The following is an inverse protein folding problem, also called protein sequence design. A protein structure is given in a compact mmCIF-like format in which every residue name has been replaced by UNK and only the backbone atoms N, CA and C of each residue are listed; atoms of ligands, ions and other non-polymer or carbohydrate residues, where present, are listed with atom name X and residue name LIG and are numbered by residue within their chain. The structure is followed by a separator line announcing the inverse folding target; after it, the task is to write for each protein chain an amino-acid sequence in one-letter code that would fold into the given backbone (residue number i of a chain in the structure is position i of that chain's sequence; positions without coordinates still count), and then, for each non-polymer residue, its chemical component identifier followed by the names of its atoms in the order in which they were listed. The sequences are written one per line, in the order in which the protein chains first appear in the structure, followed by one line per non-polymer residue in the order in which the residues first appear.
data_IF_308651194357
#
_entry.id   IF_308651194357
#
_cell.length_a   1.000
_cell.length_b   1.000
_cell.length_c   1.000
_cell.angle_alpha   90.00
_cell.angle_beta   90.00
_cell.angle_gamma   90.00
#
_symmetry.space_group_name_H-M   'P 1'
#
loop_
_entity.id
_entity.type
_entity.pdbx_description
1 polymer ?
#
# COMPACT_ATOMS: atom_id res chain seq x y z
N UNK A 1 1.31 -11.01 0.29
CA UNK A 1 1.50 -9.64 0.77
C UNK A 1 0.34 -9.68 1.87
N UNK A 2 -0.36 -8.84 1.81
CA UNK A 2 -1.37 -7.83 2.88
C UNK A 2 -1.00 -8.94 4.37
N UNK A 3 -1.65 -10.56 4.26
CA UNK A 3 -2.11 -11.17 4.92
C UNK A 3 -0.54 -11.75 5.67
N UNK A 4 0.29 -11.67 5.40
CA UNK A 4 1.87 -11.56 6.03
C UNK A 4 2.45 -10.68 6.89
N UNK A 5 1.62 -9.62 6.50
CA UNK A 5 2.33 -8.17 7.39
C UNK A 5 2.80 -7.86 8.64
N UNK A 6 1.91 -8.98 9.41
CA UNK A 6 2.72 -8.86 10.70
C UNK A 6 3.86 -9.52 10.81
N UNK A 7 4.53 -10.61 9.93
CA UNK A 7 5.42 -11.17 9.77
C UNK A 7 6.34 -10.31 9.69
N UNK A 8 6.22 -9.75 8.08
CA UNK A 8 7.01 -9.07 7.10
C UNK A 8 7.66 -7.34 8.25
N UNK A 9 6.82 -7.20 8.98
CA UNK A 9 6.55 -5.78 9.99
C UNK A 9 5.92 -4.52 8.65
N UNK A 10 4.77 -4.22 9.21
CA UNK A 10 4.18 -3.18 8.46
C UNK A 10 4.38 -1.93 7.67
N UNK A 11 5.88 -1.61 9.03
CA UNK A 11 6.74 -0.59 8.36
C UNK A 11 8.16 -0.77 7.30
N UNK A 12 8.17 -2.38 6.81
CA UNK A 12 9.03 -2.50 5.77
C UNK A 12 8.03 -2.50 4.51
N UNK A 13 6.69 -2.43 4.66
CA UNK A 13 5.58 -2.92 3.57
C UNK A 13 5.31 -1.27 2.58
N UNK A 14 5.48 -1.44 1.02
CA UNK A 14 4.84 -0.34 0.50
C UNK A 14 4.40 -0.30 -0.49
N UNK A 15 2.98 0.00 -1.01
CA UNK A 15 1.92 -0.68 -2.16
C UNK A 15 2.63 0.35 -3.04
N UNK A 16 2.82 -0.51 -4.45
CA UNK A 16 3.12 0.43 -5.85
C UNK A 16 2.07 -0.03 -6.32
N UNK A 17 1.17 0.96 -7.49
CA UNK A 17 0.68 0.62 -8.62
C UNK A 17 1.30 -0.63 -10.23
N UNK A 18 2.52 -0.37 -9.97
CA UNK A 18 2.94 -0.77 -11.19
C UNK A 18 3.04 -0.07 -13.22
N UNK A 19 2.76 0.76 -12.49
CA UNK A 19 1.83 1.88 -14.39
C UNK A 19 3.09 2.28 -14.80
N UNK A 20 2.78 2.36 -15.99
CA UNK A 20 2.03 1.34 -17.00
C UNK A 20 2.16 -0.31 -17.27
N UNK A 21 2.92 -0.36 -16.64
CA UNK A 21 3.09 -2.32 -16.93
C UNK A 21 1.80 -3.23 -17.56
N UNK A 22 1.64 -4.27 -18.16
CA UNK A 22 0.62 -4.71 -18.31
C UNK A 22 -0.04 -5.56 -16.64
N UNK A 23 0.87 -5.67 -15.70
CA UNK A 23 0.59 -5.97 -14.34
C UNK A 23 0.21 -4.91 -13.75
N UNK A 24 0.37 -3.37 -13.90
CA UNK A 24 -0.46 -2.75 -13.28
C UNK A 24 -1.99 -3.17 -12.37
N UNK A 25 -2.34 -2.31 -11.71
CA UNK A 25 -3.79 -2.41 -11.18
C UNK A 25 -4.39 -1.09 -11.63
N UNK A 26 -3.79 -0.01 -12.56
CA UNK A 26 -4.69 1.06 -13.37
C UNK A 26 -5.13 0.60 -14.27
N UNK A 27 -6.16 1.24 -14.32
CA UNK A 27 -7.31 2.53 -13.52
C UNK A 27 -7.54 1.92 -12.75
N UNK A 28 -7.93 0.68 -12.40
CA UNK A 28 -9.33 0.50 -10.82
C UNK A 28 -8.05 -0.15 -9.66
N UNK A 29 -6.90 0.87 -9.01
CA UNK A 29 -6.23 0.33 -8.28
C UNK A 29 -6.93 0.74 -7.21
N UNK A 30 -8.03 1.62 -6.76
CA UNK A 30 -8.79 1.54 -5.70
C UNK A 30 -9.68 0.90 -5.50
N UNK A 31 -10.33 0.21 -6.60
CA UNK A 31 -11.28 -1.04 -6.48
C UNK A 31 -10.19 -2.51 -5.76
N UNK A 32 -9.11 -2.53 -6.66
CA UNK A 32 -8.07 -3.17 -5.95
C UNK A 32 -7.31 -3.21 -4.43
N UNK A 33 -7.47 -2.26 -4.40
CA UNK A 33 -6.76 -1.39 -2.99
C UNK A 33 -7.99 -2.39 -1.97
N UNK A 34 -9.43 -1.60 -2.02
CA UNK A 34 -10.35 -1.92 -1.04
C UNK A 34 -10.52 -3.69 -0.73
N UNK A 35 -10.28 -4.26 -1.85
CA UNK A 35 -9.98 -5.79 -1.89
C UNK A 35 -8.84 -6.16 -1.29
N UNK A 36 -8.10 -6.05 -1.69
CA UNK A 36 -6.62 -6.74 -0.41
C UNK A 36 -6.62 -6.08 1.11
N UNK A 37 -7.03 -4.89 0.44
CA UNK A 37 -7.08 -4.38 2.59
C UNK A 37 -8.40 -4.91 2.93
N UNK A 38 -9.63 -5.64 2.45
CA UNK A 38 -10.28 -5.44 3.36
C UNK A 38 -10.19 -6.53 4.73
N UNK A 39 -10.44 -5.89 6.07
CA UNK A 39 -10.85 -5.99 7.75
C UNK A 39 -9.25 -5.61 7.69
N UNK A 40 -8.25 -4.99 7.38
CA UNK A 40 -7.26 -4.26 7.97
C UNK A 40 -7.49 -3.15 8.25
N UNK A 41 -6.94 -2.55 9.34
CA UNK A 41 -7.23 -1.23 10.05
C UNK A 41 -6.91 -0.04 9.24
N UNK A 42 -7.43 1.02 9.74
CA UNK A 42 -7.04 1.88 8.17
C UNK A 42 -6.02 2.58 8.34
N UNK A 43 -5.23 2.84 9.78
CA UNK A 43 -3.90 2.97 10.33
C UNK A 43 -2.75 2.30 9.22
N UNK A 44 -3.57 0.83 9.44
CA UNK A 44 -2.20 -0.22 8.87
C UNK A 44 -2.02 0.41 7.00
N UNK A 45 -3.53 0.54 6.61
CA UNK A 45 -3.64 0.42 5.27
C UNK A 45 -2.63 2.32 4.83
N UNK A 46 -3.18 3.42 5.46
CA UNK A 46 -2.44 4.64 4.97
C UNK A 46 -0.71 4.32 5.78
N UNK A 47 -0.68 3.39 6.18
CA UNK A 47 0.86 3.27 6.83
C UNK A 47 1.72 2.90 5.43
N UNK A 48 1.21 1.75 4.50
CA UNK A 48 1.45 1.15 4.06
C UNK A 48 1.45 1.51 2.11
N UNK A 49 0.22 2.33 1.86
CA UNK A 49 -0.41 3.16 0.87
C UNK A 49 0.55 4.70 0.69
N UNK A 50 1.00 5.39 2.00
CA UNK A 50 1.20 6.77 2.00
C UNK A 50 3.10 6.84 3.32
N UNK A 51 2.20 6.56 4.32
CA UNK A 51 3.65 7.19 5.08
C UNK A 51 4.83 6.50 5.55
N UNK A 52 5.20 5.22 4.75
CA UNK A 52 6.02 4.18 4.77
C UNK A 52 6.82 5.01 3.68
N UNK A 53 6.21 5.17 2.75
CA UNK A 53 6.58 5.53 0.89
C UNK A 53 7.01 6.98 1.33
N UNK A 54 6.55 7.85 2.32
CA UNK A 54 7.01 9.53 2.31
C UNK A 54 7.72 9.43 3.13
N UNK A 55 8.09 8.47 4.98
CA UNK A 55 9.36 8.27 5.11
C UNK A 55 10.52 7.71 4.51
N UNK A 56 10.64 6.95 3.33
CA UNK A 56 11.40 6.67 2.60
C UNK A 56 11.92 7.36 1.72
N UNK A 57 11.03 8.39 1.07
CA UNK A 57 11.24 9.02 0.01
C UNK A 57 11.18 10.73 0.40
N UNK A 58 11.26 11.27 1.46
CA UNK A 58 11.08 12.23 1.75
C UNK A 58 9.84 13.38 1.80
N UNK A 59 8.86 12.87 1.54
CA UNK A 59 7.34 13.35 1.27
C UNK A 59 6.60 13.89 2.61
N UNK A 60 6.07 14.87 2.18
CA UNK A 60 5.42 15.07 3.26
C UNK A 60 3.70 14.58 3.28
N UNK A 61 3.31 14.05 4.16
CA UNK A 61 1.71 13.27 3.76
C UNK A 61 0.62 14.03 4.16
N UNK A 62 -0.51 14.56 3.67
CA UNK A 62 -1.55 14.96 3.96
C UNK A 62 -2.70 14.30 4.68
#
# INVERSE_FOLDING_TARGET
GIKLRDEIGVDNMLWGSDFPHAESTWPRSQEFLHRIFAGTPKEVVRQITAENAARMFGFEVK
#
